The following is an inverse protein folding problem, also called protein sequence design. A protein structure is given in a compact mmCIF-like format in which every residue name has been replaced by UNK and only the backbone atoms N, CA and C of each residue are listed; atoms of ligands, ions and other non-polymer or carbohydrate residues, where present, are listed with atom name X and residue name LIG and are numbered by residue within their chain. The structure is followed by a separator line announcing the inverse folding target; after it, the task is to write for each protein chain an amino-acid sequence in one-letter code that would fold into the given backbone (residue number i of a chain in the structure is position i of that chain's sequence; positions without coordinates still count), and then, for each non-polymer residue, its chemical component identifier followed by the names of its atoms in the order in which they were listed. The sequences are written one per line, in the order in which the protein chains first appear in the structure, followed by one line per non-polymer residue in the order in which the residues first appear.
data_IF_079874592413
#
_entry.id   IF_079874592413
#
_cell.length_a   1.000
_cell.length_b   1.000
_cell.length_c   1.000
_cell.angle_alpha   90.00
_cell.angle_beta   90.00
_cell.angle_gamma   90.00
#
_symmetry.space_group_name_H-M   'P 1'
#
loop_
_entity.id
_entity.type
_entity.pdbx_description
1 polymer ?
#
# COMPACT_ATOMS: atom_id res chain seq x y z
N UNK A 1 -21.70 -13.42 -9.88
CA UNK A 1 -20.04 -12.90 -10.12
C UNK A 1 -19.18 -13.62 -9.22
N UNK A 2 -18.17 -14.41 -9.75
CA UNK A 2 -16.97 -14.81 -9.09
C UNK A 2 -15.77 -13.90 -8.66
N UNK A 3 -15.57 -12.97 -9.79
CA UNK A 3 -14.56 -12.04 -9.76
C UNK A 3 -13.97 -11.24 -10.32
N UNK A 4 -13.35 -10.30 -10.07
CA UNK A 4 -12.70 -9.21 -11.23
C UNK A 4 -11.69 -9.38 -11.82
N UNK A 5 -11.71 -9.22 -13.53
CA UNK A 5 -9.66 -8.97 -14.44
C UNK A 5 -9.74 -8.11 -14.54
N UNK A 6 -8.69 -7.90 -14.31
CA UNK A 6 -7.85 -6.69 -14.53
C UNK A 6 -6.47 -6.51 -15.12
N UNK A 7 -6.19 -6.49 -16.35
CA UNK A 7 -5.51 -6.41 -17.59
C UNK A 7 -4.72 -4.85 -17.77
N UNK A 8 -5.40 -4.16 -17.47
CA UNK A 8 -5.33 -2.97 -17.69
C UNK A 8 -5.74 -1.73 -16.32
N UNK A 9 -5.75 -0.53 -17.27
CA UNK A 9 -6.61 0.57 -16.44
C UNK A 9 -5.76 1.57 -15.52
N UNK A 10 -6.10 2.83 -15.64
CA UNK A 10 -4.87 3.56 -14.15
C UNK A 10 -6.49 4.31 -13.74
N UNK A 11 -6.27 3.84 -12.57
CA UNK A 11 -7.21 4.86 -11.43
C UNK A 11 -6.69 5.78 -10.70
N UNK A 12 -7.44 7.21 -10.98
CA UNK A 12 -7.10 8.31 -11.05
C UNK A 12 -7.95 8.86 -9.76
N UNK A 13 -7.64 9.25 -8.12
CA UNK A 13 -8.36 9.81 -7.41
C UNK A 13 -8.06 11.71 -7.30
N UNK A 14 -8.68 12.50 -7.89
CA UNK A 14 -8.35 13.74 -7.65
C UNK A 14 -9.18 15.10 -7.18
N UNK A 15 -9.04 16.38 -7.55
CA UNK A 15 -9.85 17.01 -7.00
C UNK A 15 -10.39 16.69 -5.26
N UNK A 16 -11.64 16.70 -4.90
CA UNK A 16 -12.48 16.85 -3.91
C UNK A 16 -11.71 15.30 -3.53
N UNK A 17 -11.52 14.45 -4.37
CA UNK A 17 -11.13 13.29 -3.90
C UNK A 17 -12.37 12.15 -3.84
N UNK A 18 -12.03 11.73 -3.01
CA UNK A 18 -13.30 10.27 -2.29
C UNK A 18 -14.07 10.11 -1.13
N UNK A 19 -14.86 10.24 -0.76
CA UNK A 19 -15.49 9.88 0.45
C UNK A 19 -16.48 8.91 0.47
N UNK A 20 -15.91 7.67 0.43
CA UNK A 20 -16.81 6.83 1.03
C UNK A 20 -16.98 5.96 2.57
N UNK A 21 -17.04 7.18 3.40
CA UNK A 21 -16.67 6.78 5.00
C UNK A 21 -18.13 6.38 5.41
N UNK A 22 -19.65 6.47 4.43
CA UNK A 22 -20.87 5.69 4.60
C UNK A 22 -20.90 4.70 3.99
N UNK A 23 -19.94 3.95 3.57
CA UNK A 23 -19.95 2.29 3.50
C UNK A 23 -19.27 1.54 3.70
N UNK A 24 -19.72 0.24 3.58
CA UNK A 24 -19.08 -0.34 4.84
C UNK A 24 -17.42 -0.87 4.16
N UNK A 25 -17.16 -0.73 2.83
CA UNK A 25 -16.04 -1.32 2.02
C UNK A 25 -15.67 -0.48 0.67
N UNK A 26 -14.42 -0.32 0.12
CA UNK A 26 -14.44 0.08 -0.98
C UNK A 26 -13.30 -0.68 -1.38
N UNK A 27 -13.52 -1.08 -3.08
CA UNK A 27 -12.41 -1.98 -3.33
C UNK A 27 -12.00 -0.79 -4.78
N UNK A 28 -10.83 -0.58 -4.75
CA UNK A 28 -9.95 -0.29 -5.85
C UNK A 28 -9.16 -1.32 -6.61
N UNK A 29 -9.51 -1.44 -7.88
CA UNK A 29 -9.24 -2.47 -8.53
C UNK A 29 -8.49 -2.01 -10.09
N UNK A 30 -7.39 -1.83 -9.97
CA UNK A 30 -7.21 -1.15 -11.51
C UNK A 30 -5.57 -1.89 -11.54
N UNK A 31 -4.93 -1.44 -12.53
CA UNK A 31 -3.58 -1.98 -12.88
C UNK A 31 -2.38 -0.96 -12.37
N UNK A 32 -3.18 0.26 -12.55
CA UNK A 32 -2.27 1.45 -11.94
C UNK A 32 -3.48 2.02 -11.00
N UNK A 33 -3.32 2.89 -9.91
CA UNK A 33 -3.75 3.71 -8.56
C UNK A 33 -2.86 4.90 -8.80
N UNK A 34 -3.32 6.09 -8.56
CA UNK A 34 -2.88 7.08 -8.42
C UNK A 34 -3.91 7.99 -7.35
N UNK A 35 -3.39 8.42 -6.10
CA UNK A 35 -3.74 9.35 -5.26
C UNK A 35 -3.14 10.48 -4.92
N UNK A 36 -4.56 11.94 -5.89
CA UNK A 36 -3.38 13.57 -5.71
C UNK A 36 -4.48 14.28 -4.57
N UNK A 37 -5.71 12.97 -4.12
CA UNK A 37 -6.56 13.88 -3.07
C UNK A 37 -6.72 12.96 -2.26
N UNK A 38 -7.64 13.38 -0.96
CA UNK A 38 -7.91 12.52 0.18
C UNK A 38 -9.17 11.45 -0.41
N UNK A 39 -8.64 10.55 -0.01
CA UNK A 39 -9.96 8.96 -0.28
C UNK A 39 -10.27 8.74 1.89
N UNK A 40 -11.86 8.56 1.81
CA UNK A 40 -12.24 8.46 2.90
C UNK A 40 -13.19 7.05 3.02
N UNK A 41 -12.58 6.25 3.91
CA UNK A 41 -13.29 4.90 4.07
C UNK A 41 -13.68 3.78 5.57
N UNK A 42 -14.83 3.45 5.87
CA UNK A 42 -14.12 2.61 6.59
C UNK A 42 -13.44 1.22 6.73
N UNK A 43 -13.64 0.61 5.39
CA UNK A 43 -13.02 -0.59 5.24
C UNK A 43 -12.02 -0.02 3.74
N UNK A 44 -11.23 -0.21 3.23
CA UNK A 44 -9.93 0.55 2.20
C UNK A 44 -9.38 -0.75 1.35
N UNK A 45 -9.61 -1.20 0.76
CA UNK A 45 -8.56 -2.04 -0.26
C UNK A 45 -8.48 -1.49 -1.74
N UNK A 46 -7.32 -1.41 -1.98
CA UNK A 46 -6.79 -1.38 -2.84
C UNK A 46 -5.78 -2.44 -3.74
N UNK A 47 -5.78 -3.45 -4.91
CA UNK A 47 -5.25 -4.01 -5.36
C UNK A 47 -4.74 -3.87 -7.16
N UNK A 48 -4.11 -3.72 -6.79
CA UNK A 48 -3.28 -3.26 -8.06
C UNK A 48 -1.97 -4.47 -9.11
N UNK A 49 -1.93 -4.20 -10.24
CA UNK A 49 -1.40 -5.13 -11.11
C UNK A 49 -2.31 -5.87 -12.31
N UNK A 50 -1.73 -6.71 -13.03
CA UNK A 50 -2.40 -7.25 -13.77
C UNK A 50 -3.10 -8.99 -13.43
N UNK A 51 -4.49 -8.63 -12.87
CA UNK A 51 -4.61 -9.65 -12.21
C UNK A 51 -6.24 -10.38 -11.92
N UNK A 52 -5.94 -11.63 -12.04
CA UNK A 52 -7.73 -12.05 -11.57
C UNK A 52 -7.60 -11.63 -10.10
N UNK A 53 -9.19 -11.18 -9.73
CA UNK A 53 -9.32 -11.01 -7.96
C UNK A 53 -10.20 -11.58 -7.95
N UNK A 54 -10.77 -12.68 -6.72
CA UNK A 54 -11.80 -12.97 -6.31
C UNK A 54 -12.52 -12.18 -5.54
N UNK A 55 -13.63 -11.91 -5.70
CA UNK A 55 -14.26 -11.32 -5.15
C UNK A 55 -14.47 -10.81 -3.23
N UNK A 56 -14.99 -12.20 -2.58
CA UNK A 56 -14.81 -12.10 -1.69
C UNK A 56 -13.72 -11.62 -0.85
N UNK A 57 -12.73 -12.40 -1.36
CA UNK A 57 -11.47 -12.65 -0.15
C UNK A 57 -10.29 -11.37 -1.14
N UNK A 58 -10.91 -11.08 -1.98
CA UNK A 58 -9.43 -10.43 -2.72
C UNK A 58 -8.33 -10.95 -3.18
N UNK A 59 -8.55 -12.32 -3.19
CA UNK A 59 -7.01 -13.20 -3.82
C UNK A 59 -6.98 -12.80 -4.88
N UNK A 60 -4.90 -12.20 -5.04
CA UNK A 60 -4.98 -11.79 -6.78
C UNK A 60 -4.07 -13.31 -7.35
N UNK A 61 -4.60 -13.34 -8.45
CA UNK A 61 -4.06 -14.88 -9.18
C UNK A 61 -3.13 -13.57 -10.81
N UNK A 62 -2.22 -13.65 -11.04
CA UNK A 62 -1.59 -13.04 -11.82
C UNK A 62 -2.11 -13.38 -13.50
N UNK A 63 -2.78 -12.06 -14.16
CA UNK A 63 -2.75 -12.67 -15.89
C UNK A 63 -1.59 -11.98 -16.65
N UNK A 64 -2.05 -11.83 -17.81
CA UNK A 64 -0.98 -11.21 -19.13
C UNK A 64 -1.90 -9.54 -18.91
N UNK A 65 -0.67 -8.72 -18.35
CA UNK A 65 -0.99 -7.22 -18.82
C UNK A 65 -1.09 -6.69 -20.20
N UNK A 66 -1.85 -5.80 -20.08
CA UNK A 66 -2.08 -5.25 -21.56
C UNK A 66 -1.13 -4.34 -21.30
N UNK A 67 -0.05 -4.37 -22.74
CA UNK A 67 1.10 -3.43 -22.78
C UNK A 67 1.85 -3.02 -21.79
N UNK A 68 2.92 -2.07 -22.52
CA UNK A 68 3.76 -1.85 -20.71
C UNK A 68 3.71 -2.13 -19.62
N UNK A 69 4.07 -2.31 -18.61
CA UNK A 69 3.90 -2.24 -16.94
C UNK A 69 3.83 -0.94 -16.90
N UNK A 70 2.92 -0.04 -15.66
CA UNK A 70 3.36 1.28 -14.96
C UNK A 70 4.51 0.82 -14.50
N UNK A 71 4.86 2.44 -14.53
CA UNK A 71 6.31 2.88 -13.63
C UNK A 71 5.61 2.50 -12.14
N UNK A 72 4.85 2.55 -11.43
CA UNK A 72 4.31 2.51 -9.66
C UNK A 72 2.67 1.85 -10.27
N UNK A 73 2.94 1.08 -9.39
CA UNK A 73 1.39 0.21 -9.35
C UNK A 73 0.46 1.30 -8.33
N UNK A 74 0.71 1.76 -7.66
CA UNK A 74 -0.02 2.55 -6.28
C UNK A 74 1.44 4.03 -6.24
N UNK A 75 0.68 5.00 -6.33
CA UNK A 75 1.09 5.87 -6.24
C UNK A 75 0.05 7.37 -5.32
N UNK A 76 0.75 7.60 -4.61
CA UNK A 76 0.62 8.29 -3.42
C UNK A 76 0.94 9.26 -3.15
N UNK A 77 0.48 10.60 -3.92
CA UNK A 77 1.57 11.71 -3.88
C UNK A 77 1.27 12.29 -2.28
N UNK A 78 1.77 13.89 -2.11
CA UNK A 78 2.40 14.05 -0.81
C UNK A 78 0.46 15.12 -0.71
N UNK A 79 0.24 15.59 -1.72
CA UNK A 79 -1.29 16.00 -1.58
C UNK A 79 -2.79 14.64 -1.47
N UNK A 80 -2.18 13.76 -1.70
CA UNK A 80 -2.78 12.87 -1.39
C UNK A 80 -3.01 12.09 -0.32
N UNK A 81 -4.22 11.01 0.34
CA UNK A 81 -3.80 10.55 1.20
C UNK A 81 -5.10 8.87 1.23
N UNK A 82 -4.70 8.47 2.43
CA UNK A 82 -6.26 7.61 2.55
C UNK A 82 -6.11 7.26 3.76
N UNK A 83 -7.45 7.22 4.14
CA UNK A 83 -7.77 7.26 5.75
C UNK A 83 -8.81 6.34 5.75
N UNK A 84 -8.96 5.62 6.13
CA UNK A 84 -10.07 4.32 6.85
C UNK A 84 -10.02 3.75 8.09
N UNK A 85 -10.79 2.95 8.76
CA UNK A 85 -10.57 2.15 10.12
C UNK A 85 -9.67 0.49 9.61
N UNK A 86 -9.61 0.16 8.49
CA UNK A 86 -8.60 -0.91 8.05
C UNK A 86 -8.23 -0.15 6.63
N UNK A 87 -7.05 -0.47 6.25
CA UNK A 87 -6.68 -0.33 5.06
C UNK A 87 -5.62 -1.65 4.58
N UNK A 88 -6.31 -2.36 3.56
CA UNK A 88 -5.08 -3.43 2.68
C UNK A 88 -4.52 -2.52 1.24
N UNK A 89 -3.88 -2.82 0.93
CA UNK A 89 -2.95 -2.53 -0.25
C UNK A 89 -1.72 -3.55 -0.72
N UNK A 90 -2.34 -4.15 -2.23
CA UNK A 90 -1.26 -4.87 -2.24
C UNK A 90 -1.29 -4.69 -4.18
N UNK A 91 -0.36 -5.10 -4.45
CA UNK A 91 1.05 -4.38 -5.83
C UNK A 91 1.55 -6.05 -5.96
N UNK A 92 0.68 -6.38 -7.00
CA UNK A 92 0.97 -7.88 -7.58
C UNK A 92 1.82 -8.12 -8.58
N UNK A 93 2.09 -7.20 -9.80
CA UNK A 93 2.52 -7.07 -10.77
C UNK A 93 4.36 -7.64 -10.43
N UNK A 94 5.11 -8.23 -10.97
CA UNK A 94 6.06 -8.50 -10.64
C UNK A 94 7.14 -7.08 -10.99
N UNK A 95 8.08 -6.98 -10.04
CA UNK A 95 8.92 -5.84 -10.70
C UNK A 95 8.24 -4.00 -10.22
N UNK A 96 7.41 -4.02 -10.76
CA UNK A 96 6.14 -2.90 -10.07
C UNK A 96 6.20 -2.50 -9.03
N UNK A 97 6.56 -1.30 -8.24
CA UNK A 97 6.55 -1.14 -6.80
C UNK A 97 5.47 -0.01 -6.61
N UNK A 98 5.76 0.58 -5.33
CA UNK A 98 4.68 0.99 -4.70
C UNK A 98 5.31 2.66 -4.60
N UNK A 99 5.00 3.61 -4.38
CA UNK A 99 5.40 5.03 -3.66
C UNK A 99 3.89 5.97 -2.63
N UNK A 100 4.64 6.36 -1.54
CA UNK A 100 3.83 6.93 -0.59
C UNK A 100 4.06 7.97 0.04
N UNK A 101 4.03 9.18 -0.37
CA UNK A 101 4.38 10.59 -0.54
C UNK A 101 3.48 11.12 0.34
N UNK A 102 2.20 10.83 0.37
CA UNK A 102 1.51 11.39 1.03
C UNK A 102 0.66 10.76 2.35
N UNK A 103 -0.27 10.55 3.08
CA UNK A 103 -0.42 9.72 4.39
C UNK A 103 -1.58 8.37 4.07
N UNK A 104 -1.42 7.38 4.73
CA UNK A 104 -1.66 6.30 4.92
C UNK A 104 -2.18 6.10 6.37
N UNK A 105 -3.64 6.11 6.79
CA UNK A 105 -3.89 5.99 7.70
C UNK A 105 -4.80 5.09 8.44
N UNK A 106 -4.97 4.27 9.26
CA UNK A 106 -6.01 3.47 9.76
C UNK A 106 -6.01 3.47 10.79
N UNK A 107 -7.11 3.66 11.22
CA UNK A 107 -7.36 4.49 12.05
C UNK A 107 -8.13 3.75 13.62
N UNK A 108 -8.56 2.81 13.56
CA UNK A 108 -9.27 2.04 14.39
C UNK A 108 -8.80 0.39 14.10
N UNK A 109 -7.71 0.40 13.07
CA UNK A 109 -7.30 -1.02 12.71
C UNK A 109 -6.11 -1.36 12.19
N UNK A 110 -5.94 -2.51 11.23
CA UNK A 110 -4.55 -3.01 10.58
C UNK A 110 -4.06 -1.83 9.46
N UNK A 111 -3.18 -2.05 9.37
CA UNK A 111 -2.89 -1.36 7.78
C UNK A 111 -1.78 -2.60 7.07
N UNK A 112 -2.11 -3.31 6.10
CA UNK A 112 -1.03 -4.28 5.46
C UNK A 112 -0.92 -3.49 3.97
N UNK A 113 0.08 -3.57 3.49
CA UNK A 113 0.81 -3.10 2.27
C UNK A 113 2.06 -4.17 1.79
N UNK A 114 1.19 -4.38 0.64
CA UNK A 114 2.15 -5.48 0.22
C UNK A 114 3.27 -4.81 -1.59
N UNK A 115 4.11 -5.18 -1.99
CA UNK A 115 4.11 -4.83 -3.03
C UNK A 115 5.20 -6.11 -4.11
N UNK A 116 5.17 -6.29 -5.12
CA UNK A 116 5.87 -7.41 -5.99
C UNK A 116 7.17 -6.47 -6.44
N UNK A 117 7.03 -5.35 -6.22
CA UNK A 117 8.00 -4.40 -6.76
C UNK A 117 8.91 -3.56 -5.40
N UNK A 118 9.63 -2.54 -5.42
CA UNK A 118 10.04 -1.90 -4.36
C UNK A 118 8.87 -1.12 -3.73
N UNK A 119 9.34 -0.82 -2.53
CA UNK A 119 8.26 -0.21 -1.61
C UNK A 119 9.03 1.47 -1.04
N UNK A 120 8.42 2.64 -1.66
CA UNK A 120 9.29 3.65 -0.69
C UNK A 120 7.73 4.50 0.01
N UNK A 121 8.40 4.59 1.73
CA UNK A 121 7.24 5.40 2.00
C UNK A 121 8.18 6.67 2.70
N UNK A 122 7.75 7.23 1.53
CA UNK A 122 8.39 8.95 1.75
C UNK A 122 7.24 9.97 2.59
N UNK A 123 6.16 9.38 3.22
CA UNK A 123 5.37 10.52 3.64
C UNK A 123 4.84 9.82 4.90
N UNK A 124 3.76 9.61 5.43
CA UNK A 124 3.13 9.00 6.91
C UNK A 124 2.14 7.52 6.77
N UNK A 125 2.71 6.46 6.88
CA UNK A 125 2.22 5.29 7.38
C UNK A 125 2.14 4.76 8.71
N UNK A 126 0.37 5.27 9.16
CA UNK A 126 -0.31 4.76 10.44
C UNK A 126 -0.79 4.10 10.68
N UNK A 127 -0.84 3.19 11.68
CA UNK A 127 -1.97 2.34 11.69
C UNK A 127 -1.93 1.89 14.03
N UNK A 128 -3.22 2.38 13.94
CA UNK A 128 -3.95 2.14 15.62
C UNK A 128 -3.89 1.18 15.69
N UNK A 129 -3.85 -0.38 14.72
CA UNK A 129 -3.39 -1.63 15.11
C UNK A 129 -2.33 -1.88 14.35
N UNK A 130 -2.03 -3.24 14.17
CA UNK A 130 -0.53 -4.39 13.71
C UNK A 130 -0.22 -3.45 12.60
N UNK A 131 1.36 -2.65 11.98
CA UNK A 131 1.34 -1.93 10.43
C UNK A 131 2.11 -3.63 9.68
N UNK A 132 1.68 -3.99 8.82
CA UNK A 132 2.36 -5.43 8.02
C UNK A 132 2.90 -4.43 6.64
N UNK A 133 4.08 -4.22 6.54
CA UNK A 133 4.59 -3.70 5.20
C UNK A 133 5.53 -5.10 4.93
N UNK A 134 5.49 -5.25 3.41
CA UNK A 134 5.95 -5.94 2.98
C UNK A 134 6.60 -5.63 1.28
N UNK A 135 7.72 -5.98 1.04
CA UNK A 135 8.58 -5.70 -0.42
C UNK A 135 9.30 -7.15 -1.25
N UNK A 136 9.17 -7.42 -2.48
CA UNK A 136 10.35 -8.02 -3.05
C UNK A 136 11.46 -7.29 -3.17
N UNK A 137 11.73 -6.33 -3.95
CA UNK A 137 12.70 -5.81 -4.08
C UNK A 137 13.61 -4.78 -3.16
N UNK A 138 12.71 -4.23 -2.16
CA UNK A 138 13.68 -3.52 -1.04
C UNK A 138 12.44 -2.52 -0.30
N UNK A 139 12.53 -2.13 0.81
CA UNK A 139 11.50 -1.09 1.44
C UNK A 139 12.35 0.35 1.58
N UNK A 140 11.83 0.94 1.19
CA UNK A 140 12.89 3.02 1.33
C UNK A 140 11.94 3.38 1.96
N UNK A 141 12.13 3.62 3.46
CA UNK A 141 11.81 4.45 4.25
C UNK A 141 12.55 5.57 4.73
N UNK A 142 11.86 6.53 4.64
CA UNK A 142 12.56 7.85 4.74
C UNK A 142 11.23 9.21 5.23
N UNK A 143 10.19 8.59 5.75
CA UNK A 143 8.63 9.20 6.21
C UNK A 143 9.25 8.67 7.50
N UNK A 144 7.53 8.40 8.07
CA UNK A 144 7.29 8.11 9.40
C UNK A 144 6.26 6.75 9.29
N UNK A 145 6.83 5.86 9.53
CA UNK A 145 5.67 4.62 9.41
C UNK A 145 5.91 4.11 10.93
N UNK A 146 4.74 4.17 11.23
CA UNK A 146 4.26 4.12 12.64
C UNK A 146 3.00 3.06 12.80
N UNK A 147 3.05 2.15 13.85
CA UNK A 147 2.34 1.57 14.51
C UNK A 147 2.03 2.06 15.71
N UNK A 148 0.23 1.71 16.28
CA UNK A 148 0.16 1.91 18.23
C UNK A 148 0.37 0.33 18.67
N UNK A 149 -0.17 -0.67 16.68
CA UNK A 149 0.34 -2.61 17.59
C UNK A 149 1.61 -2.48 17.48
N UNK A 150 1.69 -3.78 17.14
CA UNK A 150 2.85 -4.46 16.22
C UNK A 150 3.59 -3.65 14.74
N UNK A 151 4.91 -3.53 14.53
CA UNK A 151 4.92 -3.10 12.98
C UNK A 151 6.33 -4.49 12.73
N UNK A 152 5.64 -4.88 11.28
CA UNK A 152 6.50 -5.73 10.47
C UNK A 152 6.71 -5.42 9.59
N UNK A 153 7.85 -5.46 9.13
CA UNK A 153 8.16 -5.10 7.77
C UNK A 153 9.36 -5.75 7.43
N UNK A 154 9.03 -6.76 5.87
CA UNK A 154 9.82 -7.56 5.65
C UNK A 154 9.86 -7.58 4.53
N UNK A 155 11.22 -7.76 3.51
CA UNK A 155 11.75 -7.81 2.31
C UNK A 155 12.96 -8.42 1.75
N UNK A 156 12.85 -8.92 0.81
CA UNK A 156 13.79 -9.93 -0.16
C UNK A 156 14.77 -8.85 -0.33
N UNK A 157 14.52 -7.59 -0.40
CA UNK A 157 15.86 -7.32 -0.90
C UNK A 157 16.56 -6.04 0.00
N UNK A 158 17.17 -4.75 0.33
CA UNK A 158 17.94 -4.02 1.23
C UNK A 158 16.40 -3.18 1.63
N UNK A 159 16.43 -3.93 3.01
CA UNK A 159 15.61 -2.19 4.04
C UNK A 159 16.58 -1.23 4.54
N UNK A 160 16.03 0.22 3.20
CA UNK A 160 17.00 1.67 4.19
C UNK A 160 16.23 1.95 4.66
N UNK A 161 16.39 3.09 5.84
CA UNK A 161 15.41 3.40 6.95
C UNK A 161 16.36 4.82 6.89
N UNK A 162 15.98 6.14 6.53
CA UNK A 162 16.17 7.22 7.25
C UNK A 162 15.48 7.87 7.57
N UNK A 163 14.15 8.02 8.23
CA UNK A 163 13.34 8.41 8.58
C UNK A 163 13.06 7.87 9.86
N UNK A 164 11.57 7.56 10.06
CA UNK A 164 11.22 6.73 11.16
C UNK A 164 10.22 5.10 11.05
N UNK A 165 11.04 3.94 11.53
CA UNK A 165 10.19 2.86 12.24
C UNK A 165 10.04 2.39 13.02
N UNK A 166 9.04 2.81 13.70
CA UNK A 166 8.10 2.95 15.24
C UNK A 166 6.91 1.78 15.27
N UNK A 167 7.19 1.16 16.40
CA UNK A 167 6.00 0.94 16.76
C UNK A 167 5.76 0.72 18.37
N UNK A 168 4.90 1.17 18.87
CA UNK A 168 4.53 1.13 20.27
C UNK A 168 4.46 -0.31 21.24
N UNK A 169 4.40 -1.22 20.46
CA UNK A 169 4.51 -2.66 21.20
C UNK A 169 6.15 -3.11 20.38
N UNK A 170 5.79 -3.88 19.40
CA UNK A 170 7.08 -4.14 18.75
C UNK A 170 7.40 -3.89 17.33
N UNK A 171 8.51 -3.40 16.92
CA UNK A 171 9.18 -3.71 15.48
C UNK A 171 9.72 -4.52 15.72
N UNK A 172 9.18 -5.60 14.37
CA UNK A 172 9.90 -6.45 13.32
C UNK A 172 10.40 -6.35 12.04
N UNK A 173 11.66 -6.11 11.93
CA UNK A 173 12.80 -6.06 10.71
C UNK A 173 13.06 -7.34 9.63
N UNK A 174 12.93 -8.21 8.93
CA UNK A 174 13.22 -9.11 8.19
C UNK A 174 13.87 -8.51 6.78
N UNK A 175 15.00 -8.60 6.59
CA UNK A 175 15.40 -8.24 5.14
C UNK A 175 16.79 -9.05 4.75
N UNK A 176 17.36 -9.13 3.25
CA UNK A 176 18.38 -9.08 3.00
C UNK A 176 19.46 -8.42 3.74
N UNK A 177 19.41 -7.45 3.84
CA UNK A 177 20.11 -6.66 4.31
C UNK A 177 19.11 -5.17 4.92
N UNK A 178 19.94 -4.43 6.39
CA UNK A 178 19.17 -3.22 6.61
C UNK A 178 20.33 -2.20 6.86
N UNK A 179 19.72 -1.22 6.07
CA UNK A 179 20.75 -0.12 6.65
C UNK A 179 20.13 1.05 7.11
N UNK A 180 20.40 1.32 8.45
CA UNK A 180 19.57 2.63 8.97
C UNK A 180 20.33 3.53 8.91
N UNK A 181 20.40 5.19 8.95
CA UNK A 181 20.27 6.16 9.48
C UNK A 181 19.16 7.12 10.03
N UNK A 182 18.35 6.53 10.17
CA UNK A 182 17.14 7.00 10.65
C UNK A 182 16.68 5.99 12.01
N UNK A 183 15.26 6.78 13.06
CA UNK A 183 15.01 5.75 14.39
C UNK A 183 14.47 4.35 13.69
#
# INVERSE_FOLDING_TARGET
LTGFTVSGGNLVVQGAGLNAANIDQVDLLARAIQVNAAIYAKRLNAVTGANGIEHDSLAATPVAGNGTAPAVALDVSALGGMYANRIFLASNEYGVGVSTRGVLAAQAGELTLTSNGKLVLAGQTNASGTLNVAARDGIDNRGTTYAQGDLVATTGGVLANSGLLAAQRQTTLRADSIASTGT
#
